data_IF_644765806866
#
_entry.id   IF_644765806866
#
_cell.length_a   1.000
_cell.length_b   1.000
_cell.length_c   1.000
_cell.angle_alpha   90.00
_cell.angle_beta   90.00
_cell.angle_gamma   90.00
#
_symmetry.space_group_name_H-M   'P 1'
#
loop_
_entity.id
_entity.type
_entity.pdbx_description
1 polymer ?
#
# COMPACT_ATOMS: atom_id res chain seq x y z
N UNK A 1 -40.82 -38.40 -32.10
CA UNK A 1 -39.98 -37.31 -31.23
C UNK A 1 -39.46 -36.13 -31.31
N UNK A 2 -39.51 -35.00 -31.71
CA UNK A 2 -40.72 -34.15 -31.06
C UNK A 2 -40.35 -34.59 -29.10
N UNK A 3 -39.58 -33.90 -28.42
CA UNK A 3 -40.27 -33.92 -26.72
C UNK A 3 -38.49 -33.47 -26.35
N UNK A 4 -38.02 -32.54 -26.19
CA UNK A 4 -37.20 -31.66 -25.73
C UNK A 4 -36.66 -30.84 -25.71
N UNK A 5 -37.33 -29.47 -26.45
CA UNK A 5 -36.99 -28.12 -26.53
C UNK A 5 -37.51 -27.28 -25.61
N UNK A 6 -38.20 -27.55 -24.89
CA UNK A 6 -39.27 -26.61 -24.27
C UNK A 6 -38.73 -26.37 -22.72
N UNK A 7 -37.49 -26.13 -22.72
CA UNK A 7 -37.02 -25.99 -20.83
C UNK A 7 -36.22 -24.67 -20.56
N UNK A 8 -35.93 -23.65 -21.38
CA UNK A 8 -34.52 -22.70 -21.19
C UNK A 8 -35.68 -21.81 -21.97
N UNK A 9 -36.52 -20.96 -21.55
CA UNK A 9 -37.70 -20.06 -21.78
C UNK A 9 -38.13 -19.13 -20.66
N UNK A 10 -38.10 -19.94 -19.36
CA UNK A 10 -38.58 -19.47 -18.06
C UNK A 10 -38.05 -18.68 -16.77
N UNK A 11 -36.69 -18.27 -17.07
CA UNK A 11 -35.58 -17.79 -15.83
C UNK A 11 -35.24 -16.26 -15.88
N UNK A 12 -35.42 -15.74 -17.11
CA UNK A 12 -35.23 -14.31 -17.39
C UNK A 12 -36.43 -13.47 -16.68
N UNK A 13 -37.60 -13.67 -16.37
CA UNK A 13 -38.76 -12.55 -15.95
C UNK A 13 -38.88 -12.11 -14.22
N UNK A 14 -37.81 -12.97 -13.78
CA UNK A 14 -38.71 -12.83 -11.93
C UNK A 14 -37.14 -11.67 -11.40
N UNK A 15 -36.30 -11.25 -12.58
CA UNK A 15 -35.19 -10.30 -11.83
C UNK A 15 -35.49 -9.24 -12.04
N UNK A 16 -36.36 -8.58 -13.38
CA UNK A 16 -36.89 -7.69 -13.93
C UNK A 16 -38.17 -7.09 -12.87
N UNK A 17 -38.50 -7.91 -11.89
CA UNK A 17 -39.85 -7.48 -11.26
C UNK A 17 -39.63 -7.37 -9.76
N UNK A 18 -38.36 -7.04 -9.42
CA UNK A 18 -37.62 -7.01 -7.68
C UNK A 18 -37.04 -5.40 -7.75
N UNK A 19 -36.61 -4.87 -8.80
CA UNK A 19 -35.92 -3.63 -8.70
C UNK A 19 -37.42 -2.33 -9.08
N UNK A 20 -38.45 -2.31 -9.20
CA UNK A 20 -39.84 -1.42 -9.48
C UNK A 20 -40.60 -1.20 -8.02
N UNK A 21 -40.18 -1.63 -6.75
CA UNK A 21 -40.93 -1.68 -5.27
C UNK A 21 -40.01 -1.51 -3.92
N UNK A 22 -39.24 -0.48 -4.73
CA UNK A 22 -38.40 0.27 -3.38
C UNK A 22 -38.13 1.72 -3.83
N UNK A 23 -38.90 2.56 -4.76
CA UNK A 23 -39.16 3.69 -4.93
C UNK A 23 -40.55 4.17 -4.63
N UNK A 24 -41.30 4.23 -3.26
CA UNK A 24 -42.75 5.17 -3.22
C UNK A 24 -42.64 4.78 -1.77
N UNK A 25 -42.09 5.55 -0.42
CA UNK A 25 -42.81 5.51 0.52
C UNK A 25 -41.70 6.20 1.70
N UNK A 26 -41.74 7.40 1.27
CA UNK A 26 -42.03 8.58 2.16
C UNK A 26 -43.21 8.93 2.85
N UNK A 27 -42.86 9.30 4.19
CA UNK A 27 -43.92 9.69 5.54
C UNK A 27 -45.18 8.27 5.50
N UNK A 28 -44.59 8.02 6.93
CA UNK A 28 -45.76 7.82 8.12
C UNK A 28 -45.41 7.01 8.85
N UNK A 29 -45.61 8.40 10.16
CA UNK A 29 -45.91 8.30 11.84
C UNK A 29 -46.99 7.08 11.71
N UNK A 30 -47.12 7.74 13.08
CA UNK A 30 -48.39 6.32 13.71
C UNK A 30 -47.70 4.73 13.98
N UNK A 31 -47.76 4.07 14.71
CA UNK A 31 -48.41 4.32 16.20
C UNK A 31 -48.99 2.82 16.33
N UNK A 32 -48.93 2.16 16.87
CA UNK A 32 -49.72 0.80 17.43
C UNK A 32 -49.06 -0.30 18.03
N UNK A 33 -49.42 -0.59 19.38
CA UNK A 33 -49.03 -1.58 20.13
C UNK A 33 -48.88 -3.13 19.13
N UNK A 34 -48.15 -3.64 19.19
CA UNK A 34 -48.45 -5.46 19.39
C UNK A 34 -47.85 -6.28 20.56
N UNK A 35 -48.39 -6.24 21.50
CA UNK A 35 -48.02 -7.59 22.44
C UNK A 35 -47.20 -8.20 22.25
N UNK A 36 -46.17 -8.38 22.94
CA UNK A 36 -45.19 -9.78 23.14
C UNK A 36 -45.50 -10.40 24.56
N UNK A 37 -46.18 -11.46 25.11
CA UNK A 37 -46.61 -11.68 26.47
C UNK A 37 -45.23 -12.23 26.76
N UNK A 38 -44.61 -11.69 27.87
CA UNK A 38 -43.89 -11.65 29.03
C UNK A 38 -43.74 -13.16 29.64
N UNK A 39 -42.47 -14.01 29.17
CA UNK A 39 -42.07 -15.13 30.48
C UNK A 39 -41.24 -14.45 31.19
N UNK A 40 -41.63 -14.66 32.62
CA UNK A 40 -41.07 -14.34 33.84
C UNK A 40 -39.41 -15.28 33.79
N UNK A 41 -38.32 -14.63 34.07
CA UNK A 41 -37.58 -15.35 34.56
C UNK A 41 -37.06 -14.13 35.39
N UNK A 42 -36.41 -14.76 36.82
CA UNK A 42 -36.20 -14.31 37.89
C UNK A 42 -34.89 -13.18 37.90
N UNK A 43 -34.70 -12.38 38.36
CA UNK A 43 -33.32 -11.88 39.30
C UNK A 43 -31.91 -11.73 38.80
N UNK A 44 -31.61 -10.65 37.89
CA UNK A 44 -29.97 -10.50 37.60
C UNK A 44 -30.49 -8.70 37.70
N UNK A 45 -30.16 -7.94 38.41
CA UNK A 45 -29.98 -6.52 38.90
C UNK A 45 -28.97 -6.00 38.75
N UNK A 46 -29.39 -5.42 37.42
CA UNK A 46 -27.77 -4.45 36.30
C UNK A 46 -28.11 -3.28 36.47
N UNK A 47 -27.30 -2.55 37.47
CA UNK A 47 -27.24 -0.80 38.03
C UNK A 47 -26.65 -0.36 36.36
N UNK A 48 -27.62 0.45 35.68
CA UNK A 48 -26.55 1.84 34.51
C UNK A 48 -26.81 2.98 35.13
N UNK A 49 -25.56 2.69 35.12
CA UNK A 49 -25.02 4.86 35.55
C UNK A 49 -25.22 5.80 34.68
N UNK A 50 -26.28 6.88 34.89
CA UNK A 50 -26.59 7.74 34.10
C UNK A 50 -25.30 8.98 33.35
N UNK A 51 -25.40 9.68 32.29
CA UNK A 51 -24.42 10.08 31.88
C UNK A 51 -23.74 11.18 31.99
N UNK A 52 -22.81 11.82 32.86
CA UNK A 52 -22.23 12.94 33.54
C UNK A 52 -22.60 14.12 32.25
N UNK A 53 -22.79 15.15 32.70
CA UNK A 53 -23.19 16.28 31.62
C UNK A 53 -21.18 16.46 31.49
N UNK A 54 -21.00 17.12 30.61
CA UNK A 54 -19.70 18.05 29.85
C UNK A 54 -19.72 19.62 30.21
N UNK A 55 -18.63 19.99 31.10
CA UNK A 55 -18.93 21.11 31.41
C UNK A 55 -17.99 21.88 30.13
N UNK A 56 -18.10 22.88 29.18
CA UNK A 56 -17.68 23.38 28.35
C UNK A 56 -16.68 24.30 29.17
N UNK A 57 -15.10 23.91 28.86
CA UNK A 57 -13.98 24.92 29.12
C UNK A 57 -13.75 25.47 27.79
N UNK A 58 -14.27 26.99 27.68
CA UNK A 58 -13.48 27.77 27.00
C UNK A 58 -12.15 28.12 27.13
N UNK A 59 -10.99 27.66 26.18
CA UNK A 59 -9.69 27.98 26.36
C UNK A 59 -9.48 28.84 24.85
N UNK A 60 -9.79 29.93 24.64
CA UNK A 60 -9.00 30.79 23.65
C UNK A 60 -7.77 30.91 23.93
N UNK A 61 -6.43 30.66 23.35
CA UNK A 61 -5.29 30.62 22.72
C UNK A 61 -5.14 31.06 21.58
N UNK A 62 -4.80 32.40 21.26
CA UNK A 62 -4.30 33.09 20.41
C UNK A 62 -3.15 32.14 19.65
N UNK A 63 -3.14 31.02 18.77
CA UNK A 63 -1.81 31.12 18.67
C UNK A 63 -1.37 32.02 17.47
N UNK A 64 -0.26 32.98 17.95
CA UNK A 64 0.44 33.53 16.50
C UNK A 64 0.85 32.84 15.51
N UNK A 65 1.21 32.93 14.20
CA UNK A 65 1.74 32.17 13.62
C UNK A 65 3.39 32.56 13.74
N UNK A 66 3.99 31.11 13.97
CA UNK A 66 5.17 30.92 13.49
C UNK A 66 5.66 29.86 12.87
N UNK A 67 5.54 29.90 11.41
CA UNK A 67 5.33 28.67 10.34
C UNK A 67 7.15 28.45 10.96
N UNK A 68 6.87 26.98 11.41
CA UNK A 68 8.05 26.08 11.62
C UNK A 68 7.37 25.00 10.51
N UNK A 69 8.20 24.73 9.45
CA UNK A 69 8.13 23.91 8.82
C UNK A 69 8.37 22.46 9.24
N UNK A 70 7.54 21.77 9.28
CA UNK A 70 7.46 20.54 10.72
C UNK A 70 8.58 19.31 9.97
N UNK A 71 9.31 18.97 10.73
CA UNK A 71 10.73 18.28 10.63
C UNK A 71 10.13 16.62 10.71
N UNK A 72 8.59 16.37 10.11
CA UNK A 72 7.62 15.03 10.08
C UNK A 72 8.53 14.02 8.91
N UNK A 73 8.11 12.84 9.49
CA UNK A 73 8.45 11.71 8.23
C UNK A 73 7.85 12.59 6.94
N UNK A 74 6.29 12.62 6.92
CA UNK A 74 5.77 13.23 5.81
C UNK A 74 6.34 14.53 5.33
N UNK A 75 7.11 15.38 5.48
CA UNK A 75 8.19 16.13 4.65
C UNK A 75 9.07 15.52 4.25
N UNK A 76 9.76 14.41 4.53
CA UNK A 76 10.77 14.02 3.48
C UNK A 76 10.16 13.45 2.61
N UNK A 77 8.80 12.55 2.84
CA UNK A 77 8.58 11.48 1.74
C UNK A 77 7.78 12.65 0.55
N UNK A 78 6.87 13.67 1.18
CA UNK A 78 6.77 14.79 0.11
C UNK A 78 7.91 15.46 -0.55
N UNK A 79 8.96 16.20 -0.19
CA UNK A 79 10.29 16.31 -0.92
C UNK A 79 10.65 15.74 -1.91
N UNK A 80 10.96 13.95 -1.36
CA UNK A 80 11.41 12.96 -2.52
C UNK A 80 10.15 12.81 -3.56
N UNK A 81 8.77 12.45 -3.22
CA UNK A 81 8.05 12.77 -4.15
C UNK A 81 7.73 13.49 -5.31
N UNK A 82 7.98 15.07 -4.48
CA UNK A 82 7.96 16.23 -5.50
C UNK A 82 9.18 16.24 -6.61
N UNK A 83 10.43 15.56 -6.23
CA UNK A 83 11.37 15.29 -6.90
C UNK A 83 11.58 14.50 -8.02
N UNK A 84 10.56 13.61 -7.63
CA UNK A 84 10.11 12.56 -8.36
C UNK A 84 9.73 12.97 -9.85
N UNK A 85 8.28 13.75 -9.23
CA UNK A 85 7.61 14.11 -10.36
C UNK A 85 8.05 15.08 -11.24
N UNK A 86 9.36 15.59 -11.17
CA UNK A 86 9.78 16.62 -12.34
C UNK A 86 10.30 15.96 -13.44
N UNK A 87 10.79 14.44 -13.37
CA UNK A 87 10.83 13.34 -14.30
C UNK A 87 9.97 13.02 -15.29
N UNK A 88 8.90 13.48 -14.93
CA UNK A 88 7.53 13.48 -16.09
C UNK A 88 7.49 14.00 -16.68
N UNK A 89 7.48 13.54 -18.13
CA UNK A 89 7.23 14.39 -19.33
C UNK A 89 5.39 14.21 -19.99
N UNK A 90 5.43 15.29 -20.43
CA UNK A 90 4.09 15.46 -21.29
C UNK A 90 4.19 14.43 -22.36
N UNK A 91 3.18 13.43 -22.24
CA UNK A 91 2.70 12.27 -22.98
C UNK A 91 2.94 11.05 -22.57
N UNK A 92 3.90 10.78 -20.95
CA UNK A 92 3.91 9.80 -20.83
C UNK A 92 3.09 9.24 -19.71
N UNK A 93 3.03 7.91 -19.94
CA UNK A 93 2.10 6.89 -19.37
C UNK A 93 3.16 6.45 -18.15
N UNK A 94 2.66 6.52 -16.61
CA UNK A 94 3.34 6.89 -15.22
C UNK A 94 2.58 5.60 -14.72
N UNK A 95 3.73 4.74 -14.20
CA UNK A 95 3.41 3.58 -13.07
C UNK A 95 2.83 4.58 -11.80
N UNK A 96 1.66 4.48 -11.37
CA UNK A 96 1.67 5.22 -10.19
C UNK A 96 1.16 4.20 -8.53
N UNK A 97 2.84 3.79 -8.07
CA UNK A 97 2.94 3.08 -6.91
C UNK A 97 1.71 3.63 -5.97
N UNK A 98 2.04 2.76 -4.80
CA UNK A 98 0.92 2.59 -3.74
C UNK A 98 1.54 3.15 -2.44
N UNK A 99 1.22 3.08 -1.40
CA UNK A 99 1.68 3.45 0.10
C UNK A 99 1.65 5.18 0.04
N UNK A 100 1.97 6.30 1.65
CA UNK A 100 2.30 7.14 1.61
C UNK A 100 2.52 7.92 1.09
N UNK A 101 4.47 7.28 0.34
CA UNK A 101 5.06 8.03 -0.46
C UNK A 101 4.65 8.24 -1.89
N UNK A 102 4.44 7.18 -2.42
CA UNK A 102 3.80 6.97 -3.67
C UNK A 102 2.28 8.16 -4.10
N UNK A 103 1.92 8.01 -2.63
CA UNK A 103 0.56 8.88 -2.94
C UNK A 103 0.76 10.03 -2.75
N UNK A 104 1.71 10.76 -2.56
CA UNK A 104 2.11 11.97 -2.66
C UNK A 104 2.96 12.43 -3.89
N UNK A 105 3.49 11.19 -4.41
CA UNK A 105 3.61 11.41 -5.98
C UNK A 105 2.80 11.79 -6.47
N UNK A 106 1.86 10.98 -6.48
CA UNK A 106 0.58 10.88 -7.45
C UNK A 106 -0.62 12.09 -7.33
N UNK A 107 -0.65 12.67 -5.76
CA UNK A 107 -0.94 14.27 -5.58
C UNK A 107 0.12 15.49 -6.05
N UNK A 108 0.73 15.11 -6.23
CA UNK A 108 2.38 16.29 -6.75
C UNK A 108 1.80 16.27 -8.15
N UNK A 109 1.59 15.00 -8.90
CA UNK A 109 1.82 14.88 -10.20
C UNK A 109 0.17 15.73 -11.21
N UNK A 110 -0.35 15.15 -10.23
CA UNK A 110 -2.37 16.04 -10.14
C UNK A 110 -2.20 17.32 -10.48
N UNK A 111 -1.15 17.81 -8.97
CA UNK A 111 -1.42 19.60 -9.27
C UNK A 111 -0.18 19.57 -10.73
N UNK A 112 0.44 19.24 -11.06
CA UNK A 112 1.35 19.72 -11.99
C UNK A 112 0.71 19.90 -13.58
N UNK A 113 -0.25 19.02 -13.57
CA UNK A 113 -1.45 18.57 -14.75
C UNK A 113 -2.68 19.50 -14.37
N UNK A 114 -2.71 20.11 -13.30
CA UNK A 114 -3.93 20.79 -13.27
C UNK A 114 -3.00 22.42 -13.21
N UNK A 115 -2.10 22.62 -13.01
CA UNK A 115 -1.56 23.91 -12.92
C UNK A 115 -1.16 23.86 -15.11
N UNK A 116 -1.60 23.24 -15.90
CA UNK A 116 -1.41 22.97 -17.07
C UNK A 116 -0.13 22.91 -17.69
N UNK A 117 0.86 22.23 -16.40
CA UNK A 117 2.78 22.13 -16.71
C UNK A 117 2.34 20.66 -17.54
N UNK A 118 1.96 19.82 -17.54
CA UNK A 118 2.03 18.69 -17.70
C UNK A 118 1.00 18.14 -18.47
N UNK A 119 0.75 17.76 -19.98
CA UNK A 119 -0.14 17.58 -20.66
C UNK A 119 -0.41 15.90 -21.36
N UNK A 120 -1.55 15.34 -21.31
CA UNK A 120 -1.83 14.34 -22.22
C UNK A 120 -0.68 13.47 -21.20
N UNK A 121 -0.61 13.58 -20.00
CA UNK A 121 0.02 12.30 -18.73
C UNK A 121 -1.07 11.41 -18.39
N UNK A 122 -1.16 10.05 -18.66
CA UNK A 122 -1.95 9.19 -18.41
C UNK A 122 -1.47 8.36 -17.03
N UNK A 123 -1.57 7.52 -15.86
CA UNK A 123 -1.56 6.40 -14.70
C UNK A 123 -2.14 5.11 -14.76
N UNK A 124 -1.49 4.42 -14.75
CA UNK A 124 -1.88 2.95 -14.32
C UNK A 124 -1.09 2.82 -13.05
N UNK A 125 -2.79 2.78 -12.38
CA UNK A 125 -2.31 2.29 -10.73
C UNK A 125 -1.98 0.97 -10.50
N UNK A 126 -1.47 0.64 -9.18
CA UNK A 126 -0.71 -0.33 -8.63
C UNK A 126 -1.76 -0.81 -7.54
N UNK A 127 -2.65 -0.15 -7.13
CA UNK A 127 -3.92 -0.60 -6.33
C UNK A 127 -5.33 -0.03 -6.60
N UNK A 128 -6.53 0.07 -5.99
CA UNK A 128 -7.36 0.33 -5.58
C UNK A 128 -7.04 1.78 -5.24
N UNK A 129 -6.59 1.78 -4.21
CA UNK A 129 -5.68 2.95 -3.62
C UNK A 129 -5.28 3.91 -4.28
N UNK A 130 -3.85 3.77 -5.06
CA UNK A 130 -3.99 4.14 -6.37
C UNK A 130 -4.88 5.15 -7.09
N UNK A 131 -5.95 4.40 -7.98
CA UNK A 131 -6.25 4.45 -9.30
C UNK A 131 -7.63 5.38 -8.40
N UNK A 132 -7.49 5.26 -6.97
CA UNK A 132 -8.97 6.56 -6.51
C UNK A 132 -8.24 7.29 -6.28
N UNK A 133 -7.10 7.85 -5.76
CA UNK A 133 -6.09 8.34 -5.22
C UNK A 133 -5.76 9.80 -7.24
N UNK A 134 -5.72 8.55 -8.08
CA UNK A 134 -5.25 9.71 -8.92
C UNK A 134 -6.45 10.13 -9.68
N UNK A 135 -7.62 9.52 -9.57
CA UNK A 135 -9.09 10.79 -9.93
C UNK A 135 -9.20 11.58 -8.97
N UNK A 136 -8.81 11.34 -7.73
CA UNK A 136 -9.31 12.71 -6.83
C UNK A 136 -8.36 13.94 -7.19
N UNK A 137 -7.52 13.09 -7.99
CA UNK A 137 -6.07 14.63 -8.52
C UNK A 137 -5.85 15.25 -9.78
N UNK A 138 -6.90 14.32 -10.76
CA UNK A 138 -7.32 14.72 -11.78
C UNK A 138 -6.48 13.98 -12.32
N UNK A 139 -5.70 13.01 -12.47
CA UNK A 139 -5.03 12.07 -13.19
C UNK A 139 -5.89 11.06 -14.36
N UNK A 140 -5.70 10.93 -15.37
CA UNK A 140 -6.01 9.94 -15.88
C UNK A 140 -5.65 9.04 -15.75
N UNK A 141 -6.46 7.92 -15.20
CA UNK A 141 -6.05 6.33 -15.67
C UNK A 141 -6.54 5.62 -16.60
N UNK A 142 -5.58 4.12 -16.82
CA UNK A 142 -5.61 3.87 -17.95
C UNK A 142 -5.63 2.31 -17.22
N UNK A 143 -6.49 1.11 -18.28
CA UNK A 143 -5.92 -0.02 -17.85
C UNK A 143 -4.57 -0.37 -18.26
N UNK A 144 -4.19 -1.09 -17.64
CA UNK A 144 -2.79 -2.12 -17.60
C UNK A 144 -2.93 -2.72 -18.98
N UNK A 145 -4.08 -3.84 -19.17
CA UNK A 145 -4.40 -4.40 -20.70
C UNK A 145 -4.50 -3.54 -21.82
N UNK A 146 -4.94 -2.16 -21.67
CA UNK A 146 -4.83 -1.43 -23.17
C UNK A 146 -3.45 -0.49 -23.26
N UNK A 147 -2.49 -1.01 -22.68
CA UNK A 147 -0.97 -0.63 -22.53
C UNK A 147 -0.07 -1.24 -22.92
N UNK A 148 1.10 -0.67 -23.73
CA UNK A 148 1.93 -1.57 -24.12
C UNK A 148 3.10 -1.37 -23.88
N UNK A 149 3.63 0.20 -23.33
CA UNK A 149 4.73 0.40 -22.32
C UNK A 149 4.25 1.47 -21.28
N UNK A 150 5.14 1.07 -20.35
CA UNK A 150 4.94 2.39 -18.99
C UNK A 150 6.54 3.36 -18.93
N UNK A 151 6.42 4.35 -19.13
CA UNK A 151 7.37 5.12 -19.59
C UNK A 151 8.27 5.19 -18.48
N UNK A 152 7.45 5.52 -16.93
CA UNK A 152 8.35 5.59 -15.66
C UNK A 152 7.26 4.94 -14.76
N UNK A 153 7.46 4.29 -13.65
CA UNK A 153 6.74 4.03 -12.55
C UNK A 153 7.47 4.49 -11.22
N UNK A 154 6.42 5.41 -10.41
CA UNK A 154 6.80 5.70 -9.10
C UNK A 154 6.85 5.12 -8.06
N UNK A 155 7.49 4.89 -7.04
CA UNK A 155 6.31 3.59 -6.10
C UNK A 155 7.43 3.99 -5.09
N UNK A 156 6.81 3.93 -3.13
CA UNK A 156 7.36 3.40 -2.21
C UNK A 156 8.28 1.81 -2.34
N UNK A 157 9.07 1.71 -0.93
CA UNK A 157 9.38 0.38 -0.77
C UNK A 157 9.20 0.56 1.07
N UNK A 158 9.20 -0.93 1.68
CA UNK A 158 9.52 -0.97 3.02
C UNK A 158 11.14 -1.22 3.59
N UNK A 159 11.83 -1.72 3.07
CA UNK A 159 13.25 -1.77 2.95
C UNK A 159 13.65 -1.39 1.39
N UNK A 160 15.16 -1.03 1.39
CA UNK A 160 15.67 -1.31 0.18
C UNK A 160 17.19 -1.22 0.72
N UNK A 161 18.21 -2.05 -0.03
CA UNK A 161 19.27 -2.65 0.31
C UNK A 161 20.37 -1.50 -0.92
N UNK A 162 21.76 -1.65 -0.35
CA UNK A 162 22.91 -1.06 -1.26
C UNK A 162 22.89 -1.06 -2.69
N UNK A 163 22.14 -2.23 -2.68
CA UNK A 163 22.52 -2.97 -4.43
C UNK A 163 21.05 -2.78 -5.00
N UNK A 164 19.95 -1.98 -4.29
CA UNK A 164 18.61 -1.44 -4.74
C UNK A 164 17.67 -2.59 -5.36
N UNK A 165 17.56 -4.01 -4.24
CA UNK A 165 17.02 -4.98 -3.97
C UNK A 165 15.95 -4.27 -2.77
N UNK A 166 14.90 -4.55 -2.61
CA UNK A 166 13.63 -4.14 -2.35
C UNK A 166 13.04 -5.29 -1.43
N UNK A 167 12.40 -4.58 -0.45
CA UNK A 167 10.99 -5.41 0.36
C UNK A 167 10.11 -4.22 0.60
N UNK A 168 9.15 -5.02 -0.27
CA UNK A 168 7.27 -4.10 -0.43
C UNK A 168 6.54 -4.94 -0.36
N UNK A 169 5.29 -4.77 -0.23
CA UNK A 169 3.81 -5.24 0.40
C UNK A 169 3.20 -5.30 1.27
N UNK A 170 4.23 -3.99 2.56
CA UNK A 170 3.42 -3.73 3.56
C UNK A 170 1.98 -3.26 3.54
N UNK A 171 1.60 -2.49 1.94
CA UNK A 171 0.00 -2.32 1.64
C UNK A 171 -0.40 -3.47 1.04
N UNK A 172 -0.29 -5.12 1.03
CA UNK A 172 -0.91 -5.72 -0.06
C UNK A 172 -0.97 -5.85 -1.15
N UNK A 173 -0.35 -4.60 -1.80
CA UNK A 173 -0.12 -4.37 -3.16
C UNK A 173 0.50 -5.05 -4.32
N UNK A 174 1.73 -5.77 -3.50
CA UNK A 174 2.87 -6.10 -4.02
C UNK A 174 2.92 -6.60 -5.03
N UNK A 175 1.69 -7.30 -5.53
CA UNK A 175 1.74 -8.20 -7.26
C UNK A 175 1.36 -7.23 -8.14
N UNK A 176 0.78 -6.21 -8.16
CA UNK A 176 0.05 -5.68 -8.93
C UNK A 176 1.43 -4.46 -9.21
N UNK A 177 2.24 -3.93 -7.74
CA UNK A 177 3.02 -3.32 -7.77
C UNK A 177 4.39 -3.78 -9.09
N UNK A 178 4.73 -5.11 -8.91
CA UNK A 178 5.91 -5.73 -9.69
C UNK A 178 5.49 -5.83 -11.11
N UNK A 179 3.84 -6.27 -11.30
CA UNK A 179 3.87 -5.88 -13.07
C UNK A 179 3.97 -4.77 -13.24
N UNK A 180 3.59 -3.64 -12.78
CA UNK A 180 3.83 -2.30 -12.80
C UNK A 180 4.90 -1.95 -13.25
N UNK A 181 5.83 -2.41 -12.13
CA UNK A 181 7.35 -1.88 -12.54
C UNK A 181 7.81 -2.45 -13.51
N UNK A 182 7.89 -4.24 -13.70
CA UNK A 182 8.76 -4.66 -14.59
C UNK A 182 8.39 -4.19 -15.94
N UNK A 183 7.21 -3.42 -15.85
CA UNK A 183 6.70 -2.90 -17.64
C UNK A 183 6.86 -1.95 -17.86
N UNK A 184 7.94 -0.98 -16.82
CA UNK A 184 8.47 0.46 -16.88
C UNK A 184 9.66 0.44 -17.36
N UNK A 185 10.05 1.47 -18.56
CA UNK A 185 11.38 1.72 -18.89
C UNK A 185 12.43 2.21 -17.76
N UNK A 186 11.49 2.67 -16.84
CA UNK A 186 12.49 3.65 -15.27
C UNK A 186 11.40 3.43 -14.36
N UNK A 187 11.92 2.88 -13.45
CA UNK A 187 10.80 2.52 -11.86
C UNK A 187 11.79 3.12 -11.32
N UNK A 188 11.18 4.31 -10.58
CA UNK A 188 12.14 5.07 -9.57
C UNK A 188 11.49 4.68 -8.20
N UNK A 189 12.37 4.49 -6.88
CA UNK A 189 11.70 4.07 -5.80
C UNK A 189 12.08 5.48 -5.14
N UNK A 190 10.72 5.50 -3.92
CA UNK A 190 10.90 6.81 -3.45
C UNK A 190 11.47 6.59 -1.66
N UNK A 191 11.90 6.47 -1.04
CA UNK A 191 11.84 6.29 0.11
C UNK A 191 12.66 7.54 0.99
N UNK A 192 12.38 7.77 2.15
CA UNK A 192 12.82 8.26 3.62
C UNK A 192 14.38 7.26 3.81
N UNK A 193 15.49 7.91 4.40
CA UNK A 193 16.15 7.30 4.96
C UNK A 193 16.45 6.09 5.78
N UNK A 194 15.04 5.95 6.47
CA UNK A 194 14.97 4.99 7.37
C UNK A 194 14.72 3.79 6.48
N UNK A 195 14.35 4.08 5.14
CA UNK A 195 14.03 2.53 4.85
C UNK A 195 15.16 2.31 4.14
N UNK A 196 16.40 2.74 4.04
CA UNK A 196 17.64 1.80 4.01
C UNK A 196 18.28 1.19 4.59
N UNK A 197 18.63 -0.35 4.57
CA UNK A 197 19.09 -1.08 5.10
C UNK A 197 20.62 -1.77 4.47
N UNK A 198 21.28 -2.30 5.44
CA UNK A 198 22.63 -2.82 5.50
C UNK A 198 22.10 -4.47 4.66
N UNK A 199 21.23 -5.28 5.09
CA UNK A 199 20.74 -6.30 4.51
C UNK A 199 18.94 -6.28 4.78
N UNK A 200 18.22 -7.32 3.81
CA UNK A 200 16.75 -6.99 3.32
C UNK A 200 16.42 -7.98 4.87
N UNK A 201 15.39 -7.93 4.98
CA UNK A 201 14.36 -9.25 5.83
C UNK A 201 14.55 -9.09 7.45
N UNK A 202 15.80 -7.91 7.89
CA UNK A 202 16.16 -7.66 9.14
C UNK A 202 15.17 -6.40 9.91
N UNK A 203 14.62 -5.85 9.74
CA UNK A 203 13.31 -5.35 10.06
C UNK A 203 12.02 -5.24 9.26
N UNK A 204 11.73 -5.79 8.55
CA UNK A 204 10.45 -6.21 7.59
C UNK A 204 10.15 -7.29 6.92
N UNK A 205 9.64 -8.58 7.76
CA UNK A 205 9.05 -9.35 6.76
C UNK A 205 8.56 -9.58 5.36
N UNK A 206 9.35 -10.38 4.95
CA UNK A 206 8.60 -10.47 3.20
C UNK A 206 7.11 -11.22 3.07
N UNK A 207 6.38 -10.17 2.73
CA UNK A 207 5.12 -10.47 2.31
C UNK A 207 4.86 -11.35 1.20
N UNK A 208 4.22 -12.46 1.39
CA UNK A 208 3.97 -13.38 -0.19
C UNK A 208 2.59 -13.33 0.21
N UNK A 209 1.84 -13.10 -1.27
CA UNK A 209 0.87 -13.16 -1.92
C UNK A 209 0.12 -14.46 -2.17
N UNK A 210 -0.70 -15.50 -1.30
CA UNK A 210 -0.65 -16.72 -1.85
C UNK A 210 -2.66 -16.68 -2.10
N UNK A 211 -2.56 -18.07 -3.04
CA UNK A 211 -4.15 -18.38 -3.00
C UNK A 211 -4.99 -19.40 -2.03
N UNK A 212 -5.67 -18.71 -1.45
CA UNK A 212 -6.60 -19.37 -0.62
C UNK A 212 -6.11 -20.82 -0.06
N UNK A 213 -6.59 -21.21 -0.90
CA UNK A 213 -6.59 -22.51 -1.08
C UNK A 213 -5.63 -23.79 -0.71
N UNK A 214 -4.52 -23.10 -0.90
CA UNK A 214 -3.32 -23.67 -0.59
C UNK A 214 -2.66 -23.12 0.20
N UNK A 215 -3.02 -22.58 1.23
CA UNK A 215 -2.55 -21.61 2.50
C UNK A 215 -1.29 -22.73 3.14
N UNK A 216 -2.42 -24.01 3.47
CA UNK A 216 -1.51 -24.86 4.39
C UNK A 216 0.00 -25.72 4.19
N UNK A 217 -0.32 -25.94 2.73
CA UNK A 217 1.36 -26.45 1.81
C UNK A 217 2.27 -25.45 1.62
N UNK A 218 1.75 -23.91 1.62
CA UNK A 218 2.17 -23.06 1.14
C UNK A 218 3.67 -22.51 2.87
N UNK A 219 2.56 -22.48 3.65
CA UNK A 219 3.40 -21.98 4.90
C UNK A 219 4.40 -23.11 4.96
N UNK A 220 4.07 -24.41 4.87
CA UNK A 220 4.75 -25.45 5.36
C UNK A 220 6.13 -25.85 3.92
N UNK A 221 6.26 -24.89 3.18
CA UNK A 221 7.22 -24.81 2.28
C UNK A 221 8.36 -23.47 2.57
N UNK A 222 7.21 -22.82 2.76
CA UNK A 222 7.88 -20.99 3.60
C UNK A 222 9.42 -21.37 4.84
N UNK A 223 8.08 -22.77 5.48
CA UNK A 223 9.30 -23.08 7.05
C UNK A 223 10.69 -23.37 6.09
N UNK A 224 10.11 -24.47 5.41
CA UNK A 224 11.30 -25.30 4.80
C UNK A 224 12.35 -24.49 4.00
N UNK A 225 11.92 -23.38 3.67
CA UNK A 225 12.83 -22.30 3.09
C UNK A 225 13.28 -21.62 4.23
N UNK A 226 13.38 -21.52 5.84
CA UNK A 226 14.36 -21.27 7.17
C UNK A 226 13.35 -19.79 7.17
N UNK A 227 12.35 -19.69 6.95
CA UNK A 227 11.31 -18.52 7.35
C UNK A 227 10.74 -18.55 8.61
N UNK A 228 10.02 -17.77 8.79
CA UNK A 228 8.61 -18.12 10.06
C UNK A 228 7.31 -17.10 9.53
N UNK A 229 6.07 -18.25 8.63
CA UNK A 229 5.28 -17.21 7.81
C UNK A 229 4.61 -17.09 8.98
N UNK A 230 3.59 -16.11 8.83
CA UNK A 230 2.36 -15.72 9.49
C UNK A 230 1.59 -15.20 8.75
N UNK A 231 0.13 -15.27 8.66
CA UNK A 231 -1.21 -15.02 7.85
C UNK A 231 -1.57 -13.56 8.41
N UNK A 232 -1.35 -12.83 7.72
CA UNK A 232 -1.45 -11.44 8.30
C UNK A 232 -2.72 -11.00 8.36
N UNK A 233 -3.38 -10.53 9.46
CA UNK A 233 -4.29 -10.07 9.87
C UNK A 233 -4.72 -9.25 9.62
N UNK A 234 -6.05 -9.12 9.52
CA UNK A 234 -6.70 -7.42 9.06
C UNK A 234 -7.13 -7.08 10.30
N UNK A 235 -7.46 -5.55 9.83
CA UNK A 235 -7.37 -4.27 11.36
C UNK A 235 -9.31 -3.97 11.19
N UNK A 236 -9.96 -4.03 10.02
CA UNK A 236 -11.12 -3.22 10.00
C UNK A 236 -11.81 -4.40 9.18
N UNK A 237 -12.02 -5.38 9.33
CA UNK A 237 -12.93 -6.91 9.10
C UNK A 237 -12.39 -8.15 10.21
N UNK A 238 -12.61 -8.91 10.64
CA UNK A 238 -12.44 -9.98 11.06
C UNK A 238 -11.59 -11.05 9.75
N UNK A 239 -10.88 -12.00 10.61
CA UNK A 239 -9.90 -13.07 9.73
C UNK A 239 -9.00 -12.13 8.89
N UNK A 240 -8.63 -12.85 8.09
CA UNK A 240 -7.34 -12.52 6.95
C UNK A 240 -7.52 -11.03 6.29
N UNK A 241 -6.10 -10.36 5.91
CA UNK A 241 -6.01 -9.66 4.64
C UNK A 241 -6.30 -10.01 3.70
N UNK A 242 -7.12 -9.71 2.73
CA UNK A 242 -7.00 -10.20 1.32
C UNK A 242 -6.85 -8.84 0.66
N UNK A 243 -5.82 -9.26 -0.80
CA UNK A 243 -5.86 -7.94 -1.06
C UNK A 243 -6.72 -7.96 -2.53
N UNK A 244 -6.34 -6.83 -2.97
CA UNK A 244 -7.13 -6.50 -4.66
C UNK A 244 -7.60 -7.31 -5.78
N UNK A 245 -6.57 -8.50 -5.32
CA UNK A 245 -6.48 -9.51 -6.58
C UNK A 245 -7.12 -10.94 -5.90
N UNK A 246 -7.88 -10.96 -4.83
CA UNK A 246 -8.80 -11.61 -3.53
C UNK A 246 -8.09 -12.41 -3.06
N UNK A 247 -6.57 -12.84 -3.19
CA UNK A 247 -6.02 -13.58 -2.46
C UNK A 247 -5.92 -12.86 -0.44
N UNK A 248 -4.42 -14.39 -0.42
CA UNK A 248 -4.28 -13.90 1.55
C UNK A 248 -2.61 -13.52 1.12
N UNK A 249 -2.51 -12.69 2.34
CA UNK A 249 -1.25 -12.65 2.35
C UNK A 249 -0.32 -13.00 3.92
N UNK A 250 0.77 -13.50 3.35
CA UNK A 250 1.60 -14.27 4.18
C UNK A 250 2.85 -13.46 5.03
N UNK A 251 3.15 -12.97 6.11
CA UNK A 251 4.46 -12.38 5.98
C UNK A 251 5.36 -13.23 6.65
N UNK A 252 6.54 -12.97 6.10
CA UNK A 252 7.28 -14.36 6.38
C UNK A 252 9.00 -13.69 6.63
N UNK A 253 9.18 -13.84 7.89
CA UNK A 253 10.16 -13.35 8.56
C UNK A 253 11.55 -14.12 8.34
N UNK A 254 12.64 -13.81 8.27
CA UNK A 254 13.68 -14.59 7.97
C UNK A 254 14.83 -14.47 8.78
N UNK A 255 14.92 -15.19 9.97
CA UNK A 255 15.90 -14.88 11.14
C UNK A 255 17.15 -14.93 10.71
N UNK A 256 18.33 -13.86 11.10
CA UNK A 256 19.53 -13.81 10.13
C UNK A 256 19.46 -13.26 9.14
N UNK A 257 18.36 -12.52 8.59
CA UNK A 257 18.33 -11.74 6.90
C UNK A 257 18.20 -12.23 5.91
N UNK A 258 18.29 -11.82 4.63
CA UNK A 258 18.69 -12.36 3.70
C UNK A 258 19.68 -12.16 2.94
N UNK A 259 20.25 -13.13 2.59
CA UNK A 259 22.06 -12.69 2.15
C UNK A 259 21.97 -13.07 0.47
N UNK A 260 21.40 -13.84 0.22
CA UNK A 260 20.71 -13.91 -1.68
C UNK A 260 19.01 -13.60 -2.00
N UNK A 261 18.57 -12.18 -1.99
CA UNK A 261 17.53 -11.90 -2.19
C UNK A 261 16.92 -12.67 -3.89
N UNK A 262 17.85 -12.65 -4.87
CA UNK A 262 17.44 -13.27 -5.70
C UNK A 262 16.96 -14.58 -5.76
N UNK A 263 17.85 -15.47 -5.13
CA UNK A 263 17.69 -17.14 -5.12
C UNK A 263 16.28 -16.88 -4.58
N UNK A 264 16.36 -15.93 -3.28
CA UNK A 264 14.79 -16.34 -2.21
C UNK A 264 13.67 -16.23 -3.09
N UNK A 265 13.74 -14.66 -3.85
CA UNK A 265 12.37 -14.88 -4.66
C UNK A 265 12.01 -15.50 -5.88
N UNK A 266 13.14 -16.36 -6.16
CA UNK A 266 12.81 -17.55 -6.96
C UNK A 266 12.26 -18.69 -6.65
N UNK A 267 12.78 -18.86 -5.18
CA UNK A 267 12.38 -19.94 -4.91
C UNK A 267 10.87 -19.82 -4.13
N UNK A 268 11.16 -18.77 -4.08
CA UNK A 268 9.47 -18.55 -2.98
C UNK A 268 8.64 -18.43 -4.34
N UNK A 269 8.58 -17.72 -5.59
CA UNK A 269 7.81 -17.91 -6.55
C UNK A 269 7.31 -19.52 -7.41
N UNK A 270 8.76 -20.56 -6.92
CA UNK A 270 8.25 -21.73 -7.57
C UNK A 270 7.48 -22.71 -6.67
N UNK A 271 7.39 -22.17 -5.41
CA UNK A 271 6.16 -22.51 -4.58
C UNK A 271 4.86 -22.74 -5.32
N UNK A 272 4.20 -24.10 -5.52
CA UNK A 272 2.54 -23.81 -6.06
C UNK A 272 1.97 -23.73 -5.00
N UNK A 273 0.81 -22.38 -5.50
CA UNK A 273 0.21 -22.10 -4.20
C UNK A 273 0.64 -20.49 -3.96
N UNK A 274 1.90 -20.00 -4.39
CA UNK A 274 2.38 -18.27 -4.73
C UNK A 274 2.03 -17.72 -5.59
N UNK A 275 1.59 -16.86 -5.35
CA UNK A 275 1.17 -15.99 -6.73
C UNK A 275 2.09 -14.67 -6.76
N UNK A 276 3.23 -14.25 -5.80
CA UNK A 276 4.24 -13.31 -6.21
C UNK A 276 4.51 -12.67 -4.84
N UNK A 277 5.47 -12.57 -4.30
CA UNK A 277 6.46 -11.64 -3.53
C UNK A 277 6.76 -10.85 -3.47
N UNK A 278 7.10 -10.32 -1.96
CA UNK A 278 7.39 -8.59 -1.91
C UNK A 278 8.92 -8.63 -1.98
N UNK A 279 10.02 -9.60 -2.33
CA UNK A 279 11.61 -9.28 -2.94
C UNK A 279 11.04 -8.92 -3.77
N UNK A 280 11.67 -7.40 -4.53
CA UNK A 280 11.97 -6.69 -5.63
C UNK A 280 13.36 -6.89 -6.29
N UNK A 281 14.16 -7.35 -7.10
CA UNK A 281 15.18 -8.08 -7.33
C UNK A 281 15.56 -7.22 -9.10
N UNK A 282 16.46 -7.00 -9.24
CA UNK A 282 16.62 -6.33 -10.79
C UNK A 282 15.76 -5.41 -11.39
N UNK A 283 15.14 -4.98 -10.60
CA UNK A 283 13.89 -4.10 -11.17
C UNK A 283 13.73 -3.10 -11.07
N UNK A 284 14.66 -2.35 -10.53
CA UNK A 284 14.64 -0.70 -9.90
C UNK A 284 16.16 0.15 -10.82
N UNK A 285 15.52 0.84 -11.43
CA UNK A 285 16.77 1.56 -12.03
C UNK A 285 17.09 2.92 -11.29
N UNK A 286 16.04 3.27 -10.50
CA UNK A 286 16.77 4.59 -9.20
C UNK A 286 16.06 4.48 -7.96
N UNK A 287 16.86 4.54 -6.84
CA UNK A 287 16.10 5.57 -5.54
C UNK A 287 16.89 6.43 -5.38
N UNK A 288 15.84 7.31 -5.38
CA UNK A 288 15.58 8.76 -4.55
C UNK A 288 15.67 8.26 -2.80
N UNK A 289 16.50 8.98 -2.32
CA UNK A 289 16.51 9.10 -0.66
C UNK A 289 16.31 10.24 -0.41
N UNK A 290 15.28 10.70 0.37
CA UNK A 290 15.06 11.78 1.30
C UNK A 290 15.44 11.32 2.72
N UNK A 291 17.00 12.69 2.88
CA UNK A 291 17.81 12.70 4.27
C UNK A 291 17.35 13.99 4.77
N UNK A 292 17.56 13.72 6.50
CA UNK A 292 17.57 15.38 6.71
C UNK A 292 19.56 15.73 6.75
N UNK A 293 19.64 16.79 6.68
CA UNK A 293 20.83 17.00 6.85
C UNK A 293 20.72 18.50 7.99
N UNK A 294 21.54 18.41 8.62
CA UNK A 294 20.83 19.09 9.90
C UNK A 294 19.71 19.74 10.06
N UNK A 295 19.07 20.52 9.02
CA UNK A 295 17.46 21.31 9.23
C UNK A 295 17.43 21.46 7.57
N UNK A 296 17.95 21.24 6.73
CA UNK A 296 17.71 21.06 5.15
C UNK A 296 17.89 19.62 4.79
N UNK A 297 16.25 19.28 3.70
CA UNK A 297 15.93 18.23 3.25
C UNK A 297 16.72 17.89 1.53
N UNK A 298 17.79 17.36 2.09
CA UNK A 298 18.39 16.71 0.58
C UNK A 298 17.52 15.80 0.01
N UNK A 299 17.76 15.46 -1.27
CA UNK A 299 17.13 13.91 -2.09
C UNK A 299 18.01 14.01 -2.79
N UNK A 300 18.99 12.83 -2.58
CA UNK A 300 20.46 12.14 -3.32
C UNK A 300 19.91 10.87 -3.38
N UNK A 301 20.66 10.22 -4.67
CA UNK A 301 20.51 8.97 -5.35
C UNK A 301 21.42 7.34 -4.07
N UNK A 302 20.76 6.66 -4.67
CA UNK A 302 20.94 5.67 -3.33
C UNK A 302 22.49 5.10 -2.84
N UNK A 303 23.01 5.28 -4.15
CA UNK A 303 24.42 5.03 -4.43
C UNK A 303 25.73 5.81 -3.88
N UNK A 304 25.18 7.45 -3.90
CA UNK A 304 25.80 8.68 -2.97
C UNK A 304 25.48 8.46 -1.61
N UNK A 305 24.06 8.27 -1.59
CA UNK A 305 23.97 7.94 0.14
C UNK A 305 24.62 6.56 0.89
N UNK A 306 24.53 5.92 0.03
CA UNK A 306 25.34 4.55 0.54
C UNK A 306 26.60 5.10 0.65
N UNK A 307 27.84 5.17 -0.16
CA UNK A 307 28.97 6.25 0.10
C UNK A 307 29.05 7.19 1.10
N UNK A 308 28.30 7.89 1.35
CA UNK A 308 28.18 8.94 2.77
C UNK A 308 28.20 8.34 3.58
N UNK A 309 27.10 7.25 3.54
CA UNK A 309 27.35 6.37 5.31
C UNK A 309 28.01 5.36 5.11
N UNK A 310 29.30 5.26 4.35
CA UNK A 310 30.19 4.17 4.36
C UNK A 310 31.53 5.48 5.24
N UNK A 311 31.36 6.51 4.43
CA UNK A 311 33.09 7.24 4.97
C UNK A 311 32.59 7.66 5.85
N UNK A 312 31.68 8.02 6.67
CA UNK A 312 30.93 8.87 8.17
C UNK A 312 31.06 7.37 8.98
N UNK A 313 30.88 6.22 8.82
CA UNK A 313 31.97 5.10 9.12
C UNK A 313 33.14 4.88 9.70
N UNK A 314 33.53 5.11 8.40
CA UNK A 314 35.33 4.96 8.75
C UNK A 314 35.73 6.37 9.21
N UNK A 315 34.54 7.36 9.11
CA UNK A 315 35.79 8.60 9.90
C UNK A 315 35.70 8.60 11.61
N UNK A 316 34.13 7.97 11.92
CA UNK A 316 33.95 7.85 13.26
C UNK A 316 35.11 6.55 13.82
N UNK A 317 35.58 5.65 13.03
CA UNK A 317 36.32 4.54 12.92
C UNK A 317 37.85 4.78 13.43
N UNK A 318 38.01 5.85 12.61
CA UNK A 318 39.47 6.84 12.56
C UNK A 318 39.62 7.72 14.03
N UNK A 319 38.42 8.69 14.31
CA UNK A 319 38.18 9.41 15.43
C UNK A 319 38.42 8.27 16.68
N UNK A 320 37.51 7.26 17.07
CA UNK A 320 37.91 6.07 17.73
C UNK A 320 39.50 5.66 18.18
N UNK A 321 40.08 5.55 16.61
CA UNK A 321 41.82 4.96 17.00
C UNK A 321 42.55 5.77 17.08
N UNK A 322 41.88 7.26 17.16
CA UNK A 322 42.95 8.32 17.91
C UNK A 322 42.82 8.74 18.57
N UNK A 323 41.76 8.33 19.29
CA UNK A 323 41.12 8.49 21.25
C UNK A 323 41.45 7.34 22.29
N UNK A 324 42.48 6.48 21.71
CA UNK A 324 42.79 5.29 22.24
C UNK A 324 44.19 5.03 22.30
#
# INVERSE_FOLDING_TARGET
MASALLEVSMTASAAVRANAQVQRLGDLRIGEQIGFRSMQMRGVKLAIPQPLRSTRVNNSVRISAVTAESSSPDSLKRAVAKKAVELVKPGMIVGLGTGSTASMAIEELGKLIAAGKLKDVMGVGTSYQARVLARQFGVKTVDLNDVNVIDIAFDGADEVDGQMNLIKGGGAAHTMEKVVNTMAKKTVILVDQSKVVSELGLTFPVPVEVLPFAISPVLRSLVALGGEPEIRSALRKDGPVITDLGNMVVDVRFPGGIKDPADLERRINMIPGVVENGLFVGIVETVLVATKDAEETVIIDLADYVKNLQQAKNDAAEEKASSS
#
